data_IF_169810121309
#
_entry.id   IF_169810121309
#
_cell.length_a   1.000
_cell.length_b   1.000
_cell.length_c   1.000
_cell.angle_alpha   90.00
_cell.angle_beta   90.00
_cell.angle_gamma   90.00
#
_symmetry.space_group_name_H-M   'P 1'
#
loop_
_entity.id
_entity.type
_entity.pdbx_description
1 polymer ?
#
# COMPACT_ATOMS: atom_id res chain seq x y z
N UNK A 1 -47.07 6.86 -10.55
CA UNK A 1 -45.69 6.86 -11.18
C UNK A 1 -44.75 7.45 -10.28
N UNK A 2 -45.08 7.51 -9.19
CA UNK A 2 -43.94 8.22 -8.08
C UNK A 2 -43.26 7.54 -6.95
N UNK A 3 -43.70 6.52 -6.91
CA UNK A 3 -43.14 5.61 -5.63
C UNK A 3 -41.60 5.26 -6.46
N UNK A 4 -40.81 5.17 -7.66
CA UNK A 4 -39.48 4.69 -7.79
C UNK A 4 -38.88 5.71 -7.11
N UNK A 5 -39.22 6.98 -7.60
CA UNK A 5 -38.34 7.75 -7.33
C UNK A 5 -37.84 7.99 -5.90
N UNK A 6 -38.35 7.71 -4.96
CA UNK A 6 -38.52 8.00 -3.00
C UNK A 6 -37.77 6.07 -2.70
N UNK A 7 -37.91 5.25 -3.30
CA UNK A 7 -37.59 3.80 -3.20
C UNK A 7 -36.45 3.96 -3.56
N UNK A 8 -35.51 4.56 -4.67
CA UNK A 8 -34.22 4.78 -4.81
C UNK A 8 -33.44 6.02 -4.28
N UNK A 9 -34.01 7.03 -3.87
CA UNK A 9 -33.19 7.67 -2.99
C UNK A 9 -33.29 6.90 -1.51
N UNK A 10 -34.11 6.54 -0.66
CA UNK A 10 -33.94 5.89 -0.01
C UNK A 10 -33.01 4.53 0.24
N UNK A 11 -33.02 4.07 -1.17
CA UNK A 11 -31.92 2.78 -1.34
C UNK A 11 -30.06 3.90 -1.46
N UNK A 12 -30.03 5.14 -1.93
CA UNK A 12 -29.09 5.83 -2.16
C UNK A 12 -28.67 6.23 -0.67
N UNK A 13 -29.36 6.72 0.14
CA UNK A 13 -29.38 7.46 1.76
C UNK A 13 -29.21 6.34 2.73
N UNK A 14 -29.49 5.25 2.20
CA UNK A 14 -29.74 3.91 3.15
C UNK A 14 -27.64 3.16 2.82
N UNK A 15 -27.23 3.46 1.83
CA UNK A 15 -25.88 2.99 1.55
C UNK A 15 -25.18 4.44 1.71
N UNK A 16 -25.57 5.59 1.73
CA UNK A 16 -24.81 6.76 2.83
C UNK A 16 -24.71 6.87 4.13
N UNK A 17 -25.95 6.60 4.97
CA UNK A 17 -26.06 6.67 6.04
C UNK A 17 -25.66 5.00 6.69
N UNK A 18 -25.19 3.38 5.95
CA UNK A 18 -24.82 2.86 6.47
C UNK A 18 -23.85 2.69 6.04
N UNK A 19 -22.84 3.85 5.90
CA UNK A 19 -21.29 3.94 5.47
C UNK A 19 -20.74 3.61 7.30
N UNK A 20 -20.84 2.52 8.31
CA UNK A 20 -20.04 2.90 9.26
C UNK A 20 -18.55 3.57 8.97
N UNK A 21 -18.08 3.59 9.71
CA UNK A 21 -16.62 4.53 10.23
C UNK A 21 -15.38 3.67 9.32
N UNK A 22 -15.77 3.33 8.07
CA UNK A 22 -14.43 3.25 7.50
C UNK A 22 -13.18 3.76 8.04
N UNK A 23 -12.05 2.31 8.63
CA UNK A 23 -10.90 2.65 8.66
C UNK A 23 -10.88 3.05 7.20
N UNK A 24 -10.57 3.84 6.93
CA UNK A 24 -9.69 4.21 5.63
C UNK A 24 -8.21 3.95 5.67
N UNK A 25 -7.86 2.89 4.62
CA UNK A 25 -6.62 2.11 4.42
C UNK A 25 -5.81 3.96 4.43
N UNK A 26 -5.10 3.80 5.63
CA UNK A 26 -3.95 4.76 6.37
C UNK A 26 -2.84 4.07 6.49
N UNK A 27 -1.86 4.21 5.28
CA UNK A 27 -0.67 3.36 5.78
C UNK A 27 0.15 2.99 4.39
N UNK A 28 1.20 1.99 4.25
CA UNK A 28 1.59 1.78 3.16
C UNK A 28 1.19 1.22 2.52
N UNK A 29 -0.19 1.26 1.98
CA UNK A 29 -0.92 0.37 0.78
C UNK A 29 -1.44 1.15 0.23
N UNK A 30 -1.29 0.95 -1.00
CA UNK A 30 -2.12 1.42 -2.47
C UNK A 30 -3.43 1.50 -2.02
N UNK A 31 -4.44 2.10 -2.63
CA UNK A 31 -5.70 2.49 -2.98
C UNK A 31 -6.29 1.63 -4.03
N UNK A 32 -5.19 1.28 -5.22
CA UNK A 32 -5.37 0.66 -6.06
C UNK A 32 -4.23 -0.43 -6.68
N UNK A 33 -4.53 -1.66 -7.65
CA UNK A 33 -3.69 -1.80 -8.70
C UNK A 33 -3.73 -2.00 -9.61
N UNK A 34 -3.09 -1.60 -10.97
CA UNK A 34 -2.96 -1.53 -12.68
C UNK A 34 -3.47 -0.60 -12.20
N UNK A 35 -3.49 -0.09 -13.86
CA UNK A 35 -3.78 1.54 -14.33
C UNK A 35 -5.76 1.36 -14.21
N UNK A 36 -6.00 0.64 -14.73
CA UNK A 36 -7.65 0.24 -14.97
C UNK A 36 -8.47 0.80 -13.34
N UNK A 37 -8.05 -0.25 -12.73
CA UNK A 37 -8.40 -0.03 -11.06
C UNK A 37 -8.15 1.54 -10.71
N UNK A 38 -6.80 1.83 -10.67
CA UNK A 38 -6.58 3.32 -10.39
C UNK A 38 -7.16 4.36 -10.69
N UNK A 39 -7.17 4.50 -12.14
CA UNK A 39 -8.44 5.10 -12.73
C UNK A 39 -9.60 5.20 -12.15
N UNK A 40 -10.20 4.98 -11.62
CA UNK A 40 -11.05 3.73 -10.99
C UNK A 40 -11.44 4.34 -9.69
N UNK A 41 -10.46 4.63 -9.23
CA UNK A 41 -10.13 4.87 -7.40
C UNK A 41 -10.26 4.10 -6.39
N UNK A 42 -9.40 2.99 -6.96
CA UNK A 42 -10.06 1.68 -6.23
C UNK A 42 -10.71 0.91 -6.36
N UNK A 43 -11.75 0.98 -7.13
CA UNK A 43 -13.20 0.02 -7.08
C UNK A 43 -13.16 -1.16 -8.09
N UNK A 44 -12.89 -2.34 -7.35
CA UNK A 44 -12.73 -3.11 -8.38
C UNK A 44 -13.89 -4.83 -7.57
N UNK A 45 -14.41 -4.63 -6.27
CA UNK A 45 -14.51 -5.72 -5.91
C UNK A 45 -15.47 -6.15 -6.65
N UNK A 46 -16.74 -5.59 -7.11
CA UNK A 46 -18.02 -6.22 -7.88
C UNK A 46 -17.73 -5.79 -9.33
N UNK A 47 -16.61 -5.00 -10.06
CA UNK A 47 -16.38 -4.26 -11.36
C UNK A 47 -15.16 -5.45 -12.03
N UNK A 48 -14.98 -6.86 -12.60
CA UNK A 48 -13.87 -7.47 -12.87
C UNK A 48 -13.73 -6.69 -14.57
N UNK A 49 -12.99 -5.39 -14.90
CA UNK A 49 -12.13 -4.83 -15.66
C UNK A 49 -11.43 -5.34 -16.47
N UNK A 50 -10.38 -5.56 -15.66
CA UNK A 50 -8.77 -6.67 -16.23
C UNK A 50 -8.50 -7.32 -14.79
N UNK A 51 -7.28 -8.40 -15.34
CA UNK A 51 -7.14 -9.51 -14.63
C UNK A 51 -5.95 -9.37 -12.94
N UNK A 52 -5.51 -7.93 -13.55
CA UNK A 52 -4.99 -7.17 -12.71
C UNK A 52 -6.01 -6.78 -11.06
N UNK A 53 -6.97 -6.13 -11.84
CA UNK A 53 -7.93 -5.49 -10.70
C UNK A 53 -8.68 -6.53 -9.91
N UNK A 54 -8.91 -7.68 -11.25
CA UNK A 54 -10.04 -8.68 -10.60
C UNK A 54 -9.34 -9.83 -9.57
N UNK A 55 -8.10 -10.23 -9.61
CA UNK A 55 -7.64 -10.81 -8.91
C UNK A 55 -7.05 -10.07 -7.83
N UNK A 56 -6.57 -8.87 -7.65
CA UNK A 56 -6.17 -7.94 -6.55
C UNK A 56 -7.55 -8.13 -5.46
N UNK A 57 -8.74 -7.24 -5.82
CA UNK A 57 -9.68 -7.04 -5.13
C UNK A 57 -10.71 -8.26 -5.26
N UNK A 58 -11.04 -9.20 -5.92
CA UNK A 58 -11.97 -10.30 -5.55
C UNK A 58 -12.16 -11.16 -6.58
N UNK A 59 -11.00 -12.51 -5.81
CA UNK A 59 -10.64 -13.54 -6.66
C UNK A 59 -11.79 -13.97 -7.47
N UNK A 60 -13.28 -14.19 -6.89
CA UNK A 60 -14.20 -14.59 -7.45
C UNK A 60 -14.57 -14.04 -8.83
N UNK A 61 -14.21 -12.78 -8.88
CA UNK A 61 -15.09 -11.89 -10.55
C UNK A 61 -14.05 -12.27 -11.22
N UNK A 62 -12.93 -12.89 -11.25
CA UNK A 62 -11.98 -13.23 -12.52
C UNK A 62 -12.86 -14.66 -13.23
N UNK A 63 -14.04 -14.54 -12.99
CA UNK A 63 -14.80 -15.77 -13.29
C UNK A 63 -15.79 -14.97 -14.72
N UNK A 64 -16.07 -13.63 -13.98
CA UNK A 64 -17.32 -13.18 -15.00
C UNK A 64 -15.81 -11.79 -16.12
N UNK A 65 -14.54 -12.30 -16.30
CA UNK A 65 -13.97 -12.07 -17.30
C UNK A 65 -14.41 -12.57 -18.36
N UNK A 66 -14.26 -11.51 -19.73
CA UNK A 66 -15.06 -11.89 -21.29
C UNK A 66 -14.33 -13.09 -21.74
N UNK A 67 -12.90 -13.09 -21.68
CA UNK A 67 -12.16 -14.58 -22.18
C UNK A 67 -10.78 -14.27 -21.00
N UNK A 68 -10.03 -15.65 -21.08
CA UNK A 68 -9.06 -15.84 -20.42
C UNK A 68 -8.25 -14.70 -21.17
N UNK A 69 -7.45 -13.73 -20.53
CA UNK A 69 -6.67 -12.58 -20.87
C UNK A 69 -5.05 -12.63 -19.54
N UNK A 70 -3.74 -11.75 -20.13
CA UNK A 70 -2.88 -11.50 -19.74
C UNK A 70 -3.06 -10.02 -19.88
N UNK A 71 -2.49 -9.29 -18.00
CA UNK A 71 -2.28 -8.29 -17.95
C UNK A 71 -0.78 -8.03 -17.47
N UNK A 72 -0.49 -6.98 -18.22
CA UNK A 72 0.88 -6.37 -17.49
C UNK A 72 0.70 -4.61 -17.62
N UNK A 73 0.96 -3.68 -15.98
CA UNK A 73 0.76 -2.75 -15.96
C UNK A 73 1.95 -2.24 -15.61
N UNK A 74 2.03 -0.60 -15.54
CA UNK A 74 2.83 0.32 -14.59
C UNK A 74 2.60 1.47 -14.64
N UNK A 75 2.82 1.55 -13.12
CA UNK A 75 2.72 3.08 -12.72
C UNK A 75 3.66 4.03 -12.09
N UNK A 76 3.62 5.16 -12.12
CA UNK A 76 4.66 5.49 -11.22
C UNK A 76 4.17 6.75 -10.03
N UNK A 77 4.57 6.75 -9.18
CA UNK A 77 4.09 7.11 -7.90
C UNK A 77 5.54 8.75 -7.20
N UNK A 78 4.97 9.40 -7.46
CA UNK A 78 5.97 11.15 -7.74
C UNK A 78 5.49 11.73 -5.90
N UNK A 79 5.76 10.78 -5.11
CA UNK A 79 5.80 11.66 -3.23
C UNK A 79 6.15 13.42 -3.62
N UNK A 80 5.68 14.46 -3.40
CA UNK A 80 6.04 15.38 -3.16
C UNK A 80 5.73 15.22 -1.03
N UNK A 81 6.96 15.26 -0.10
CA UNK A 81 6.72 15.62 1.36
C UNK A 81 7.96 16.57 1.69
N UNK A 82 7.10 17.25 2.49
CA UNK A 82 7.75 18.74 3.00
C UNK A 82 7.64 18.07 4.50
N UNK A 83 8.96 18.13 5.38
CA UNK A 83 9.37 18.09 6.76
C UNK A 83 9.27 19.30 7.14
N UNK A 84 8.35 19.70 8.28
CA UNK A 84 8.97 20.75 9.02
C UNK A 84 9.37 20.64 10.83
N UNK A 85 10.31 21.45 11.21
CA UNK A 85 10.53 21.50 12.58
C UNK A 85 10.76 22.68 13.28
N UNK A 86 11.17 22.53 14.39
CA UNK A 86 11.35 23.84 15.30
C UNK A 86 11.44 23.45 16.99
N UNK A 87 12.36 23.79 17.23
CA UNK A 87 13.04 23.61 18.63
C UNK A 87 13.14 25.46 19.23
N UNK A 88 12.67 25.55 20.41
CA UNK A 88 12.28 26.80 21.60
C UNK A 88 13.74 26.52 21.74
N UNK A 89 13.96 27.94 22.54
CA UNK A 89 15.59 28.06 23.66
C UNK A 89 14.88 27.66 24.40
N UNK A 90 16.37 26.99 25.37
CA UNK A 90 16.69 26.31 26.12
C UNK A 90 15.97 24.63 26.11
N UNK A 91 15.29 24.14 25.12
CA UNK A 91 14.80 22.99 25.10
C UNK A 91 15.98 22.02 24.92
N UNK A 92 17.24 22.29 25.03
CA UNK A 92 18.34 21.05 25.41
C UNK A 92 19.12 21.35 26.91
N UNK A 93 18.78 22.22 27.20
CA UNK A 93 19.28 22.91 29.10
C UNK A 93 19.09 24.19 28.91
N UNK A 94 19.32 25.27 30.00
CA UNK A 94 19.66 26.22 29.90
C UNK A 94 20.81 26.84 28.98
N UNK A 95 20.18 27.80 28.20
CA UNK A 95 20.53 28.52 27.12
C UNK A 95 20.76 27.75 25.76
N UNK A 96 20.51 26.47 25.52
CA UNK A 96 20.71 25.66 24.83
C UNK A 96 19.35 25.27 23.67
N UNK A 97 18.85 25.60 22.74
CA UNK A 97 19.57 26.52 21.74
C UNK A 97 19.62 28.10 22.19
N UNK A 98 20.19 28.77 22.05
CA UNK A 98 20.13 30.23 22.49
C UNK A 98 18.72 30.82 22.10
N UNK A 99 18.53 30.33 20.98
CA UNK A 99 17.35 30.87 20.04
C UNK A 99 16.57 30.10 19.03
N UNK A 100 15.12 30.67 18.74
CA UNK A 100 14.05 29.50 18.09
C UNK A 100 14.73 29.03 17.17
N UNK A 101 14.96 28.13 16.71
CA UNK A 101 15.79 26.98 14.87
C UNK A 101 14.32 26.28 14.52
N UNK A 102 14.22 27.46 13.21
CA UNK A 102 13.06 26.55 12.82
C UNK A 102 13.41 26.70 11.07
N UNK A 103 13.04 25.56 10.68
CA UNK A 103 12.77 25.23 9.24
C UNK A 103 12.22 24.24 8.28
N UNK A 104 11.86 24.41 7.57
CA UNK A 104 11.26 23.21 6.36
C UNK A 104 11.85 22.79 5.26
N UNK A 105 11.82 21.58 5.12
CA UNK A 105 12.68 20.66 3.46
C UNK A 105 11.93 19.82 3.49
N UNK A 106 12.02 19.84 1.71
CA UNK A 106 11.30 19.27 0.63
C UNK A 106 12.21 17.88 0.31
N UNK A 107 11.65 16.49 0.56
CA UNK A 107 12.10 15.53 0.37
C UNK A 107 12.25 15.30 -1.49
N UNK A 108 13.78 14.98 -1.60
CA UNK A 108 14.18 14.65 -3.30
C UNK A 108 14.30 13.39 -3.82
N UNK A 109 13.34 13.05 -3.21
CA UNK A 109 12.11 11.81 -3.78
C UNK A 109 11.82 11.42 -5.35
N UNK A 110 12.31 10.75 -6.11
CA UNK A 110 12.42 10.49 -7.45
C UNK A 110 10.87 9.62 -7.54
N UNK A 111 10.96 9.29 -8.95
CA UNK A 111 9.34 8.48 -9.08
C UNK A 111 9.92 6.65 -9.12
N UNK A 112 8.75 6.04 -8.11
CA UNK A 112 8.94 5.38 -8.06
C UNK A 112 8.18 4.05 -8.69
N UNK A 113 8.62 3.51 -9.29
CA UNK A 113 7.84 2.47 -10.38
C UNK A 113 7.19 1.38 -9.62
N UNK A 114 5.89 1.16 -10.42
CA UNK A 114 4.64 0.09 -9.14
C UNK A 114 4.69 -0.44 -10.70
N UNK A 115 4.89 -2.26 -10.69
CA UNK A 115 4.48 -2.79 -11.60
C UNK A 115 3.77 -3.68 -11.16
N UNK A 116 2.31 -4.04 -12.14
CA UNK A 116 1.66 -5.02 -11.64
C UNK A 116 1.49 -6.41 -13.00
N UNK A 117 1.34 -7.38 -12.84
CA UNK A 117 1.15 -8.57 -13.57
C UNK A 117 0.03 -9.49 -13.38
N UNK A 118 -0.97 -9.50 -14.11
CA UNK A 118 -1.69 -10.88 -14.13
C UNK A 118 -2.14 -12.04 -15.27
N UNK A 119 -2.24 -12.82 -15.04
CA UNK A 119 -2.75 -14.12 -16.06
C UNK A 119 -4.22 -14.97 -15.43
N UNK A 120 -5.11 -14.83 -16.26
CA UNK A 120 -6.28 -15.46 -15.78
C UNK A 120 -6.43 -16.47 -16.72
N UNK A 121 -6.86 -17.52 -16.69
CA UNK A 121 -7.31 -18.72 -17.78
C UNK A 121 -8.71 -19.59 -17.02
N UNK A 122 -9.65 -19.12 -17.95
CA UNK A 122 -11.05 -19.63 -17.83
C UNK A 122 -11.07 -21.01 -18.77
N UNK A 123 -11.40 -21.56 -18.63
CA UNK A 123 -11.77 -23.08 -19.77
C UNK A 123 -13.33 -22.90 -19.57
N UNK A 124 -13.53 -22.84 -20.95
CA UNK A 124 -14.71 -22.85 -21.44
C UNK A 124 -15.83 -23.97 -21.34
N UNK A 125 -15.30 -25.15 -21.41
CA UNK A 125 -15.74 -25.96 -20.95
C UNK A 125 -15.80 -26.62 -19.33
N UNK A 126 -15.63 -25.81 -18.50
CA UNK A 126 -15.20 -26.21 -17.23
C UNK A 126 -16.13 -24.98 -16.44
N UNK A 127 -16.40 -24.72 -15.07
CA UNK A 127 -16.73 -23.75 -14.31
C UNK A 127 -15.79 -22.88 -13.26
N UNK A 128 -14.56 -23.75 -13.63
CA UNK A 128 -12.87 -23.58 -13.33
C UNK A 128 -12.61 -22.35 -13.52
N UNK A 129 -11.83 -21.30 -12.95
CA UNK A 129 -10.65 -20.41 -13.57
C UNK A 129 -9.96 -20.26 -12.95
N UNK A 130 -8.55 -20.40 -13.22
CA UNK A 130 -7.43 -19.99 -12.69
C UNK A 130 -6.57 -18.84 -12.80
N UNK A 131 -5.78 -18.28 -11.63
CA UNK A 131 -5.52 -17.17 -12.40
C UNK A 131 -3.97 -16.87 -11.25
N UNK A 132 -2.93 -16.09 -11.90
CA UNK A 132 -1.73 -15.70 -11.09
C UNK A 132 -1.42 -14.04 -10.75
N UNK A 133 -1.29 -13.28 -9.77
CA UNK A 133 -1.23 -12.31 -10.54
C UNK A 133 0.38 -11.65 -9.44
N UNK A 134 0.62 -11.25 -9.37
CA UNK A 134 2.21 -10.73 -9.13
C UNK A 134 1.87 -9.15 -9.07
N UNK A 135 2.05 -8.50 -8.12
CA UNK A 135 2.04 -6.61 -8.49
C UNK A 135 2.19 -6.21 -6.95
N UNK A 136 3.06 -4.95 -6.59
CA UNK A 136 3.32 -4.12 -6.05
C UNK A 136 1.92 -3.29 -5.62
N UNK A 137 1.80 -3.49 -3.70
CA UNK A 137 0.54 -3.40 -3.25
C UNK A 137 0.83 -2.62 -2.55
N UNK A 138 1.94 -2.25 -2.30
CA UNK A 138 2.40 -0.97 -0.81
C UNK A 138 3.73 -0.48 -1.11
N UNK A 139 4.12 0.86 -0.34
CA UNK A 139 5.51 1.27 -0.59
C UNK A 139 5.50 2.80 0.18
N UNK A 140 6.67 3.00 0.39
CA UNK A 140 6.55 4.24 1.02
C UNK A 140 7.79 4.78 0.99
N UNK A 141 8.46 5.72 0.66
CA UNK A 141 9.90 6.67 0.97
C UNK A 141 9.96 7.59 0.92
N UNK A 142 11.09 8.10 1.40
CA UNK A 142 11.48 9.86 1.89
C UNK A 142 12.88 9.58 1.43
N UNK A 143 14.06 11.11 1.42
CA UNK A 143 14.72 11.20 1.15
C UNK A 143 15.25 12.78 1.35
N UNK A 144 15.32 13.10 2.68
CA UNK A 144 15.25 14.43 3.10
C UNK A 144 17.06 14.37 2.86
N UNK A 145 17.56 15.77 2.31
CA UNK A 145 19.13 15.92 2.37
C UNK A 145 19.33 16.81 3.78
N UNK A 146 20.49 16.44 4.40
CA UNK A 146 21.04 17.50 5.58
C UNK A 146 20.72 18.85 5.24
N UNK A 147 20.16 19.63 6.17
CA UNK A 147 20.03 21.10 6.43
C UNK A 147 20.58 21.79 7.23
N UNK A 148 21.15 22.90 7.32
CA UNK A 148 21.85 23.63 8.54
C UNK A 148 19.90 24.33 8.97
N UNK A 149 19.35 24.87 8.11
CA UNK A 149 18.04 25.34 8.76
C UNK A 149 17.13 24.58 9.59
N UNK A 150 17.06 23.07 9.22
CA UNK A 150 15.53 22.86 9.65
C UNK A 150 16.12 22.01 10.83
N UNK A 151 16.11 22.14 11.75
CA UNK A 151 16.67 21.79 12.98
C UNK A 151 17.03 20.00 13.02
N UNK A 152 16.12 19.40 12.63
CA UNK A 152 16.34 17.97 12.90
C UNK A 152 16.61 17.18 11.69
N UNK A 153 17.28 18.14 10.69
CA UNK A 153 17.62 17.62 9.33
C UNK A 153 19.33 18.27 9.77
N UNK A 154 19.79 19.15 10.46
CA UNK A 154 20.97 19.28 10.96
C UNK A 154 21.93 18.06 10.99
N UNK A 155 23.04 18.07 10.82
CA UNK A 155 24.15 16.94 11.17
C UNK A 155 24.02 16.14 12.54
N UNK A 156 24.46 14.75 12.63
CA UNK A 156 24.25 14.41 13.54
C UNK A 156 25.12 14.52 14.65
N UNK A 157 25.37 14.36 16.03
CA UNK A 157 26.31 14.89 16.86
C UNK A 157 27.15 13.54 16.40
N UNK A 158 28.50 13.89 16.52
CA UNK A 158 29.79 14.92 17.40
C UNK A 158 29.66 15.85 16.03
N UNK A 159 29.01 15.84 14.43
CA UNK A 159 29.55 16.67 13.54
C UNK A 159 28.92 18.19 13.75
N UNK A 160 28.51 18.72 14.75
CA UNK A 160 28.13 20.54 14.90
C UNK A 160 26.82 20.17 14.89
N UNK A 161 26.10 19.14 14.55
CA UNK A 161 24.15 19.00 14.89
C UNK A 161 23.45 18.46 16.17
N UNK A 162 22.75 18.93 15.92
CA UNK A 162 21.88 17.99 17.10
C UNK A 162 20.65 16.91 16.64
N UNK A 163 20.57 17.07 15.19
CA UNK A 163 19.64 16.68 14.56
C UNK A 163 19.87 15.32 13.77
N UNK A 164 19.27 14.52 12.94
CA UNK A 164 19.63 13.09 12.01
C UNK A 164 20.32 12.88 10.77
N UNK A 165 20.91 14.32 10.56
CA UNK A 165 21.31 14.67 9.20
C UNK A 165 20.57 14.02 7.95
N UNK A 166 20.98 13.32 7.10
CA UNK A 166 20.04 13.53 6.25
C UNK A 166 18.86 11.86 6.35
N UNK A 167 18.36 12.14 6.02
CA UNK A 167 16.39 11.14 6.31
C UNK A 167 16.37 10.29 5.29
N UNK A 168 16.90 8.96 4.78
CA UNK A 168 16.44 8.10 3.90
C UNK A 168 15.31 6.81 4.43
N UNK A 169 14.56 7.13 3.68
CA UNK A 169 13.29 5.74 3.91
C UNK A 169 13.03 4.97 2.65
N UNK A 170 13.29 3.66 2.19
CA UNK A 170 12.41 2.70 1.43
C UNK A 170 11.17 1.84 1.90
N UNK A 171 10.40 1.60 1.66
CA UNK A 171 9.61 0.35 1.82
C UNK A 171 8.85 -0.02 0.50
N UNK A 172 9.03 -1.03 0.28
CA UNK A 172 8.01 -1.85 -0.41
C UNK A 172 7.79 -2.98 -0.12
N UNK A 173 6.39 -3.04 -1.11
CA UNK A 173 5.40 -4.34 -0.43
C UNK A 173 5.06 -4.84 -2.09
N UNK A 174 5.32 -5.96 -2.52
CA UNK A 174 4.96 -6.59 -3.37
C UNK A 174 3.78 -8.27 -3.14
N UNK A 175 3.21 -8.50 -3.61
CA UNK A 175 1.88 -9.38 -3.37
C UNK A 175 2.09 -10.09 -5.00
N UNK A 176 2.78 -11.87 -4.13
CA UNK A 176 2.07 -12.75 -5.46
C UNK A 176 1.15 -13.84 -4.66
N UNK A 177 -0.10 -13.63 -5.74
CA UNK A 177 -1.06 -14.42 -5.64
C UNK A 177 -1.79 -15.52 -6.74
N UNK A 178 -1.55 -16.95 -6.54
CA UNK A 178 -1.69 -17.90 -7.43
C UNK A 178 -3.33 -17.76 -6.74
N UNK A 179 -4.41 -17.77 -7.79
CA UNK A 179 -5.79 -18.15 -7.37
C UNK A 179 -6.69 -19.38 -8.15
N UNK A 180 -7.47 -19.52 -7.39
CA UNK A 180 -8.87 -20.67 -8.00
C UNK A 180 -10.09 -20.00 -7.62
N UNK A 181 -10.87 -19.74 -8.87
CA UNK A 181 -12.33 -19.41 -8.72
C UNK A 181 -13.18 -20.61 -9.30
N UNK A 182 -13.91 -20.51 -9.01
CA UNK A 182 -15.27 -21.63 -9.19
C UNK A 182 -16.65 -20.82 -9.40
N UNK A 183 -17.57 -20.63 -11.13
CA UNK A 183 -18.71 -20.38 -11.25
C UNK A 183 -19.51 -21.22 -11.27
N UNK A 184 -21.19 -21.08 -10.11
CA UNK A 184 -21.99 -21.93 -10.57
C UNK A 184 -22.79 -21.52 -11.51
N UNK A 185 -23.93 -22.30 -11.57
CA UNK A 185 -24.86 -22.15 -12.60
C UNK A 185 -25.75 -20.74 -12.37
N UNK A 186 -26.02 -20.57 -11.67
CA UNK A 186 -27.00 -19.04 -10.68
C UNK A 186 -26.18 -18.32 -10.66
N UNK A 187 -25.02 -18.04 -11.63
CA UNK A 187 -24.30 -17.00 -11.51
C UNK A 187 -23.52 -16.32 -10.61
N UNK A 188 -23.55 -16.96 -9.26
CA UNK A 188 -22.83 -16.88 -7.89
C UNK A 188 -21.11 -17.65 -8.98
N UNK A 189 -19.91 -17.00 -8.20
CA UNK A 189 -18.80 -17.31 -7.89
C UNK A 189 -18.21 -17.14 -6.55
N UNK A 190 -17.34 -18.12 -6.40
CA UNK A 190 -16.38 -18.14 -5.34
C UNK A 190 -15.25 -18.04 -5.57
N UNK A 191 -14.03 -17.56 -5.41
CA UNK A 191 -12.78 -17.66 -5.19
C UNK A 191 -11.98 -17.76 -3.58
N UNK A 192 -10.59 -18.25 -4.24
CA UNK A 192 -9.80 -18.32 -2.93
C UNK A 192 -8.81 -18.18 -3.88
N UNK A 193 -7.16 -17.14 -2.88
CA UNK A 193 -6.44 -16.79 -3.55
C UNK A 193 -5.53 -16.74 -2.05
N UNK A 194 -4.57 -17.76 -1.97
CA UNK A 194 -3.39 -17.35 -0.91
C UNK A 194 -2.55 -16.23 -1.29
N UNK A 195 -2.14 -15.22 -0.21
CA UNK A 195 -0.97 -14.43 -1.09
C UNK A 195 0.32 -14.71 0.13
N UNK A 196 1.20 -14.38 -0.76
CA UNK A 196 2.29 -14.34 -0.66
C UNK A 196 2.92 -12.87 -0.81
N UNK A 197 3.73 -12.58 0.06
CA UNK A 197 4.41 -11.22 0.55
C UNK A 197 5.85 -11.03 0.50
N UNK A 198 6.43 -10.18 -0.18
CA UNK A 198 7.42 -10.10 -0.19
C UNK A 198 7.93 -8.24 0.36
N UNK A 199 8.10 -7.86 1.33
CA UNK A 199 8.73 -6.56 1.83
C UNK A 199 10.16 -6.21 2.36
N UNK A 200 10.34 -4.95 1.63
CA UNK A 200 11.66 -4.37 1.91
C UNK A 200 11.87 -3.39 2.44
N UNK A 201 12.39 -3.42 3.43
CA UNK A 201 12.80 -2.11 4.23
C UNK A 201 14.22 -1.19 4.31
N UNK A 202 14.61 -0.42 4.38
CA UNK A 202 15.39 0.29 4.03
C UNK A 202 15.47 1.79 4.66
N UNK A 203 15.86 2.01 6.01
CA UNK A 203 15.82 3.45 7.07
C UNK A 203 17.50 3.97 7.22
N UNK A 204 17.81 5.03 7.02
CA UNK A 204 18.81 5.73 7.31
C UNK A 204 18.20 7.38 7.64
N UNK A 205 18.84 7.70 9.15
CA UNK A 205 19.61 6.89 10.03
C UNK A 205 18.73 6.52 10.83
N UNK A 206 18.62 5.23 11.89
CA UNK A 206 17.93 4.22 12.18
C UNK A 206 17.43 4.63 13.66
N UNK A 207 16.87 5.61 13.89
CA UNK A 207 16.63 6.28 15.07
C UNK A 207 15.63 5.28 16.23
N UNK A 208 15.47 4.08 15.97
CA UNK A 208 14.83 2.94 16.93
C UNK A 208 16.01 2.35 17.31
N UNK A 209 17.19 2.33 16.70
CA UNK A 209 18.25 1.94 17.36
C UNK A 209 18.97 2.31 18.62
N UNK A 210 19.39 1.47 19.61
CA UNK A 210 20.47 2.30 20.70
C UNK A 210 21.39 3.68 19.92
N UNK A 211 21.34 4.44 20.18
CA UNK A 211 22.24 5.81 19.71
C UNK A 211 23.78 5.31 20.22
N UNK A 212 24.70 5.41 19.07
CA UNK A 212 26.79 5.06 18.98
C UNK A 212 26.86 5.75 20.53
N UNK A 213 28.27 5.48 21.42
CA UNK A 213 28.79 6.18 22.28
C UNK A 213 28.71 7.92 21.80
N UNK A 214 28.68 8.49 20.69
CA UNK A 214 28.98 9.60 20.47
C UNK A 214 27.92 10.53 20.26
N UNK A 215 26.45 10.03 20.15
CA UNK A 215 25.02 10.29 19.85
C UNK A 215 24.71 10.41 19.18
N UNK A 216 25.50 9.55 17.54
CA UNK A 216 24.70 9.21 16.43
C UNK A 216 23.75 8.15 16.49
N UNK A 217 23.27 8.50 15.34
CA UNK A 217 22.32 6.74 15.10
C UNK A 217 22.92 6.15 13.86
N UNK A 218 23.06 4.56 14.28
CA UNK A 218 23.19 3.66 12.85
C UNK A 218 22.85 3.97 11.86
N UNK A 219 23.20 3.58 10.87
CA UNK A 219 22.75 3.52 9.29
C UNK A 219 21.77 2.44 9.37
N UNK A 220 20.77 2.04 8.94
CA UNK A 220 20.13 0.90 8.44
C UNK A 220 19.77 0.63 7.01
N UNK A 221 20.53 1.54 6.20
CA UNK A 221 20.57 1.32 4.54
C UNK A 221 20.23 0.34 3.75
N UNK A 222 21.25 -0.81 4.98
CA UNK A 222 21.00 -2.29 3.93
C UNK A 222 19.37 -2.59 4.15
N UNK A 223 18.93 -3.16 2.83
CA UNK A 223 17.74 -3.01 2.77
C UNK A 223 17.74 -4.45 3.31
N UNK A 224 16.69 -4.59 4.17
CA UNK A 224 15.91 -5.48 4.90
C UNK A 224 15.08 -6.42 4.13
N UNK A 225 15.00 -7.82 3.66
CA UNK A 225 13.81 -8.36 3.25
C UNK A 225 12.79 -9.22 4.18
N UNK A 226 11.63 -9.09 4.47
CA UNK A 226 10.78 -10.12 5.12
C UNK A 226 9.66 -10.44 4.15
N UNK A 227 9.36 -12.03 4.22
CA UNK A 227 8.62 -12.41 3.89
C UNK A 227 7.04 -12.53 4.78
N UNK A 228 5.43 -12.77 3.95
CA UNK A 228 4.63 -12.55 4.74
C UNK A 228 3.80 -13.57 4.27
N UNK A 229 2.70 -14.12 4.30
CA UNK A 229 1.27 -15.21 4.08
C UNK A 229 0.36 -14.67 4.31
N UNK A 230 -0.36 -15.06 4.01
CA UNK A 230 -1.91 -14.76 3.78
C UNK A 230 -2.96 -15.36 3.10
N UNK A 231 -4.13 -14.67 3.41
CA UNK A 231 -5.55 -15.80 2.11
C UNK A 231 -6.45 -14.21 1.86
N UNK A 232 -6.79 -14.42 0.60
CA UNK A 232 -8.26 -13.23 0.37
C UNK A 232 -9.09 -14.55 -0.44
N UNK A 233 -10.37 -14.04 0.45
CA UNK A 233 -11.90 -14.97 -0.67
C UNK A 233 -12.69 -14.05 -1.21
N UNK A 234 -13.64 -14.70 -1.86
CA UNK A 234 -14.20 -13.71 -2.63
C UNK A 234 -15.44 -14.19 -2.88
N UNK A 235 -16.67 -13.61 -3.31
CA UNK A 235 -17.61 -13.85 -3.62
C UNK A 235 -18.35 -12.83 -4.75
N UNK A 236 -18.77 -13.07 -5.81
CA UNK A 236 -19.30 -12.57 -7.03
C UNK A 236 -20.53 -13.22 -7.46
N UNK A 237 -21.69 -12.49 -7.91
CA UNK A 237 -22.71 -12.53 -8.29
C UNK A 237 -23.27 -11.46 -9.59
N UNK A 238 -23.51 -12.04 -10.56
CA UNK A 238 -23.91 -11.77 -11.45
C UNK A 238 -25.40 -11.68 -11.56
N UNK A 239 -26.26 -10.57 -11.47
CA UNK A 239 -28.00 -10.76 -11.49
C UNK A 239 -28.26 -10.96 -12.92
N UNK A 240 -28.85 -12.37 -13.12
CA UNK A 240 -28.91 -12.41 -14.94
C UNK A 240 -29.72 -11.46 -15.85
N UNK A 241 -30.39 -10.68 -15.27
CA UNK A 241 -31.94 -9.93 -15.78
C UNK A 241 -31.21 -8.39 -15.57
N UNK A 242 -30.09 -7.89 -15.11
CA UNK A 242 -29.74 -6.53 -15.09
C UNK A 242 -28.62 -6.22 -15.08
N UNK A 243 -27.90 -5.39 -15.04
CA UNK A 243 -26.25 -4.53 -15.36
C UNK A 243 -26.05 -4.36 -13.78
N UNK A 244 -26.22 -5.58 -12.85
CA UNK A 244 -25.93 -5.00 -11.74
C UNK A 244 -25.36 -6.45 -11.07
N UNK A 245 -23.97 -6.44 -10.34
CA UNK A 245 -22.86 -6.92 -9.99
C UNK A 245 -23.02 -6.38 -8.52
N UNK A 246 -22.63 -7.91 -7.78
CA UNK A 246 -22.31 -7.21 -6.47
C UNK A 246 -21.48 -8.83 -6.24
N UNK A 247 -20.52 -8.14 -5.53
CA UNK A 247 -19.11 -8.62 -4.72
C UNK A 247 -18.83 -8.49 -3.35
N UNK A 248 -18.44 -9.28 -2.58
CA UNK A 248 -17.67 -9.02 -1.41
C UNK A 248 -16.57 -10.13 -1.95
N UNK A 249 -15.25 -9.24 -0.76
CA UNK A 249 -14.02 -9.82 -0.59
C UNK A 249 -13.32 -9.37 0.68
N UNK A 250 -12.84 -11.11 1.34
CA UNK A 250 -12.23 -10.94 2.28
C UNK A 250 -10.54 -10.97 2.41
N UNK A 251 -9.90 -9.77 2.60
CA UNK A 251 -8.39 -10.27 2.86
C UNK A 251 -7.94 -10.40 4.01
N UNK A 252 -7.22 -11.80 3.97
CA UNK A 252 -6.79 -12.07 5.59
C UNK A 252 -5.52 -10.84 6.28
N UNK A 253 -5.37 -10.83 7.53
CA UNK A 253 -4.27 -10.30 8.14
C UNK A 253 -3.19 -11.10 7.06
N UNK A 254 -1.75 -10.30 7.09
CA UNK A 254 -0.67 -10.93 6.39
C UNK A 254 0.16 -11.43 7.26
N UNK A 255 0.52 -12.15 8.18
CA UNK A 255 1.79 -12.89 8.73
C UNK A 255 2.94 -12.52 8.17
N UNK A 256 3.86 -11.40 8.44
CA UNK A 256 5.25 -11.31 8.10
C UNK A 256 5.77 -12.28 8.90
N UNK A 257 6.95 -12.48 8.59
CA UNK A 257 8.28 -12.61 9.44
C UNK A 257 9.09 -11.21 9.91
N UNK A 258 9.94 -11.10 10.98
CA UNK A 258 10.53 -9.52 11.62
C UNK A 258 11.52 -9.37 10.64
N UNK A 259 11.49 -8.02 10.29
CA UNK A 259 12.68 -7.49 9.95
C UNK A 259 13.97 -7.57 10.89
N UNK A 260 15.31 -8.24 10.36
CA UNK A 260 16.65 -8.21 11.54
C UNK A 260 17.54 -7.05 10.29
N UNK A 261 17.46 -5.92 10.89
CA UNK A 261 18.30 -4.70 10.55
C UNK A 261 19.76 -4.85 11.26
N UNK A 262 20.55 -5.30 10.48
CA UNK A 262 21.78 -5.37 11.54
C UNK A 262 22.34 -3.66 10.70
N UNK A 263 22.43 -2.89 12.08
CA UNK A 263 22.93 -1.64 12.12
C UNK A 263 24.45 -1.89 13.00
N UNK A 264 25.11 -1.57 12.06
CA UNK A 264 26.46 -1.36 13.39
C UNK A 264 27.46 -0.18 12.52
N UNK A 265 27.82 0.71 12.89
CA UNK A 265 28.40 1.76 12.86
C UNK A 265 30.36 1.81 13.34
N UNK A 266 30.08 1.34 14.61
CA UNK A 266 30.99 1.78 15.26
C UNK A 266 31.69 0.11 15.67
N UNK A 267 32.72 -0.22 15.77
CA UNK A 267 33.41 -1.81 16.16
C UNK A 267 33.99 -1.26 17.40
#
# INVERSE_FOLDING_TARGET
>A
MRIGYAVRLAVLWATVLGSATSFAQMGHMLDAVGPVNQSMGGAGVALPLDAIGALHWNPASITALPSSEMGFGFMGFAPETELSSRVDPGAFGPGAPPATMQGSTKSDTDINPIPSLAVVQCRHDSPWCFGLGGYAIGGFGVDFPTSSTNPILTPQPPSGGVGFGSIYSQFQLMQFCPTVAYRTQSGLSLGFAPTFNWASLAITPFSAATPNGDGSYPSGAQADSAWGLGFQLGVFYEAPCRPWNFGFSYKSPQWFETFEINSADEL
#
